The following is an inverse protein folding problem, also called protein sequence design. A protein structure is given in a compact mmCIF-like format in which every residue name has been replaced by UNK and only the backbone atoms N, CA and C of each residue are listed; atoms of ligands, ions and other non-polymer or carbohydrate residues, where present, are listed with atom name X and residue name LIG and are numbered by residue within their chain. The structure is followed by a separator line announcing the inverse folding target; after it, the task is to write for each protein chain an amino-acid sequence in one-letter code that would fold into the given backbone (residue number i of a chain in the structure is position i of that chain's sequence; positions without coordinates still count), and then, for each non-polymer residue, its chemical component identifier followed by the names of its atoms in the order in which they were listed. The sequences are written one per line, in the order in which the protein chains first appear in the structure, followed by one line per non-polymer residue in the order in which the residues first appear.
data_IF_737511314156
#
_entry.id   IF_737511314156
#
_cell.length_a   1.000
_cell.length_b   1.000
_cell.length_c   1.000
_cell.angle_alpha   90.00
_cell.angle_beta   90.00
_cell.angle_gamma   90.00
#
_symmetry.space_group_name_H-M   'P 1'
#
loop_
_entity.id
_entity.type
_entity.pdbx_description
1 polymer ?
#
# COMPACT_ATOMS: atom_id res chain seq x y z
N UNK A 1 6.31 37.66 -24.33
CA UNK A 1 5.44 36.61 -24.40
C UNK A 1 5.55 35.96 -25.67
N UNK A 2 5.83 35.10 -26.56
CA UNK A 2 6.42 34.68 -27.72
C UNK A 2 4.74 34.73 -28.40
N UNK A 3 4.01 35.05 -29.62
CA UNK A 3 2.75 35.07 -30.11
C UNK A 3 2.87 33.25 -30.86
N UNK A 4 4.42 33.94 -31.02
CA UNK A 4 4.47 32.83 -32.48
C UNK A 4 4.82 31.22 -31.60
N UNK A 5 4.84 31.12 -30.35
CA UNK A 5 4.90 30.04 -30.09
C UNK A 5 3.80 29.07 -29.31
N UNK A 6 3.96 28.16 -29.90
CA UNK A 6 2.52 27.17 -29.69
C UNK A 6 2.46 26.50 -28.75
N UNK A 7 3.50 26.75 -27.62
CA UNK A 7 3.70 25.57 -26.29
C UNK A 7 3.18 27.15 -24.96
N UNK A 8 2.21 26.56 -24.45
CA UNK A 8 1.55 27.15 -23.51
C UNK A 8 2.37 26.58 -22.19
N UNK A 9 3.44 25.98 -21.98
CA UNK A 9 3.90 25.17 -20.68
C UNK A 9 5.07 24.83 -21.02
N UNK A 10 6.37 25.21 -20.21
CA UNK A 10 7.70 24.79 -20.07
C UNK A 10 7.66 24.08 -18.93
N UNK A 11 8.31 23.17 -19.24
CA UNK A 11 8.29 21.76 -18.05
C UNK A 11 9.82 21.65 -17.58
N UNK A 12 10.76 21.71 -17.14
CA UNK A 12 12.00 21.27 -16.99
C UNK A 12 11.82 19.75 -16.92
N UNK A 13 12.66 18.65 -17.22
CA UNK A 13 12.87 17.42 -16.85
C UNK A 13 13.88 16.89 -15.96
N UNK A 14 13.58 16.92 -14.52
CA UNK A 14 14.87 16.43 -14.25
C UNK A 14 14.82 14.75 -13.98
N UNK A 15 16.18 14.19 -14.03
CA UNK A 15 16.69 13.03 -13.86
C UNK A 15 16.03 12.07 -12.96
N UNK A 16 15.68 12.76 -11.46
CA UNK A 16 15.52 12.31 -9.66
C UNK A 16 14.34 12.34 -9.73
N UNK A 17 13.17 12.84 -10.35
CA UNK A 17 12.07 13.30 -10.35
C UNK A 17 10.97 12.58 -11.60
N UNK A 18 9.99 12.13 -10.88
CA UNK A 18 9.47 11.38 -12.39
C UNK A 18 8.13 12.29 -12.71
N UNK A 19 8.00 12.93 -14.02
CA UNK A 19 6.46 13.70 -14.62
C UNK A 19 6.03 13.91 -13.44
N UNK A 20 5.23 14.93 -13.16
CA UNK A 20 4.02 15.60 -12.24
C UNK A 20 4.17 14.96 -10.43
N UNK A 21 5.70 14.20 -10.01
CA UNK A 21 5.42 13.92 -8.71
C UNK A 21 6.35 15.23 -7.82
N UNK A 22 5.82 15.10 -6.94
CA UNK A 22 6.42 16.36 -5.68
C UNK A 22 7.24 15.47 -4.97
N UNK A 23 7.93 13.81 -5.24
CA UNK A 23 8.91 13.49 -4.39
C UNK A 23 9.82 13.14 -4.99
N UNK A 24 11.44 13.46 -4.99
CA UNK A 24 12.37 12.93 -6.21
C UNK A 24 12.18 11.02 -5.95
N UNK A 25 12.93 10.45 -6.53
CA UNK A 25 12.91 8.92 -6.92
C UNK A 25 13.46 8.32 -5.62
N UNK A 26 14.50 8.91 -4.97
CA UNK A 26 15.27 8.22 -3.84
C UNK A 26 14.41 8.49 -2.82
N UNK A 27 13.92 9.34 -2.64
CA UNK A 27 12.58 9.28 -1.39
C UNK A 27 11.61 8.38 -1.76
N UNK A 28 10.86 8.17 -2.77
CA UNK A 28 10.34 7.06 -2.98
C UNK A 28 10.91 5.84 -2.25
N UNK A 29 12.22 5.35 -3.00
CA UNK A 29 12.68 4.16 -2.67
C UNK A 29 12.61 3.88 -1.07
N UNK A 30 13.28 5.28 -0.80
CA UNK A 30 13.17 5.02 1.45
C UNK A 30 12.38 4.85 1.22
N UNK A 31 10.99 5.26 1.01
CA UNK A 31 10.10 4.86 1.82
C UNK A 31 9.69 3.58 1.47
N UNK A 32 9.78 3.45 0.22
CA UNK A 32 9.28 1.64 0.09
C UNK A 32 9.89 0.49 0.97
N UNK A 33 11.72 0.57 0.48
CA UNK A 33 12.07 -0.04 1.39
C UNK A 33 11.99 -0.24 2.74
N UNK A 34 11.55 1.45 3.88
CA UNK A 34 11.32 1.37 4.91
C UNK A 34 9.66 0.57 5.31
N UNK A 35 8.73 0.58 4.35
CA UNK A 35 7.41 -0.18 4.25
C UNK A 35 7.38 -1.12 3.98
N UNK A 36 8.73 -1.83 3.23
CA UNK A 36 8.74 -3.44 3.21
C UNK A 36 9.09 -3.95 4.47
N UNK A 37 9.68 -3.86 5.50
CA UNK A 37 9.93 -4.65 6.79
C UNK A 37 8.90 -4.13 7.82
N UNK A 38 8.07 -3.24 7.80
CA UNK A 38 7.33 -2.74 8.67
C UNK A 38 5.63 -2.42 7.94
N UNK A 39 4.51 -2.15 9.34
CA UNK A 39 3.89 -2.42 9.01
C UNK A 39 3.48 -0.35 8.29
N UNK A 40 2.48 0.18 7.54
CA UNK A 40 2.84 1.27 6.87
C UNK A 40 2.62 2.84 8.35
N UNK A 41 1.75 1.98 9.75
CA UNK A 41 1.84 3.02 10.74
C UNK A 41 2.86 3.08 11.58
N UNK A 42 3.70 2.07 11.30
CA UNK A 42 5.06 1.83 12.02
C UNK A 42 6.01 2.02 10.80
N UNK A 43 6.05 2.00 9.61
CA UNK A 43 6.69 2.96 8.82
C UNK A 43 7.03 4.43 9.05
N UNK A 44 5.16 4.95 9.01
CA UNK A 44 5.37 6.55 9.02
C UNK A 44 5.98 7.20 10.20
N UNK A 45 5.36 6.40 11.42
CA UNK A 45 6.58 7.12 12.58
C UNK A 45 8.11 6.69 12.83
N UNK A 46 8.66 5.55 11.95
CA UNK A 46 10.09 6.00 12.11
C UNK A 46 10.34 6.92 11.10
N UNK A 47 10.05 7.08 9.73
CA UNK A 47 10.08 8.06 9.02
C UNK A 47 10.15 9.28 8.95
N UNK A 48 9.18 9.36 9.99
CA UNK A 48 9.22 10.50 10.78
C UNK A 48 10.42 11.53 11.91
N UNK A 49 10.61 10.13 12.20
CA UNK A 49 12.06 10.51 13.02
C UNK A 49 13.35 10.64 12.62
N UNK A 50 13.34 10.15 11.04
CA UNK A 50 14.12 10.79 10.45
C UNK A 50 14.37 12.14 9.47
N UNK A 51 12.97 12.66 9.81
CA UNK A 51 12.45 14.15 9.20
C UNK A 51 11.69 14.29 7.95
N UNK A 52 11.31 12.76 7.46
CA UNK A 52 10.22 12.53 6.43
C UNK A 52 9.11 12.04 6.98
N UNK A 53 7.97 13.50 7.24
CA UNK A 53 6.75 13.47 6.76
C UNK A 53 5.98 12.52 5.64
N UNK A 54 5.41 11.39 6.30
CA UNK A 54 4.32 10.56 5.31
C UNK A 54 3.45 9.75 6.13
N UNK A 55 1.83 9.85 5.79
CA UNK A 55 1.47 9.28 6.39
C UNK A 55 1.28 7.61 5.66
N UNK A 56 0.30 7.11 6.50
CA UNK A 56 -0.28 5.76 6.62
C UNK A 56 -0.44 5.55 5.05
N UNK A 57 -1.55 6.84 4.44
CA UNK A 57 -2.67 5.91 3.07
C UNK A 57 -1.31 6.47 1.82
N UNK A 58 -0.54 7.75 2.20
CA UNK A 58 0.22 7.67 1.32
C UNK A 58 1.29 6.04 1.11
N UNK A 59 2.19 5.70 2.23
CA UNK A 59 2.39 4.50 2.01
C UNK A 59 2.08 3.76 1.47
N UNK A 60 0.78 3.25 1.47
CA UNK A 60 -0.04 2.20 1.14
C UNK A 60 -0.03 2.70 -0.53
N UNK A 61 -0.25 3.95 -0.84
CA UNK A 61 -0.67 4.43 -2.19
C UNK A 61 0.04 3.77 -3.39
N UNK A 62 2.00 4.04 -2.50
CA UNK A 62 2.98 3.80 -3.04
C UNK A 62 3.37 3.06 -3.21
N UNK A 63 3.21 1.92 -2.03
CA UNK A 63 3.05 0.07 -2.04
C UNK A 63 2.11 -0.49 -3.21
N UNK A 64 0.76 0.18 -3.55
CA UNK A 64 -0.20 -0.27 -4.64
C UNK A 64 0.13 0.31 -6.36
N UNK A 65 1.62 1.00 -6.10
CA UNK A 65 1.99 1.42 -7.24
C UNK A 65 2.85 0.64 -7.64
N UNK A 66 3.65 -0.18 -6.48
CA UNK A 66 4.75 -1.18 -6.97
C UNK A 66 4.22 -1.98 -8.56
N UNK A 67 4.91 -2.14 -9.51
CA UNK A 67 4.53 -3.53 -10.78
C UNK A 67 4.58 -4.54 -9.86
N UNK A 68 3.29 -5.46 -9.26
CA UNK A 68 3.22 -6.20 -8.94
C UNK A 68 3.91 -7.79 -10.07
N UNK A 69 5.66 -8.18 -9.66
CA UNK A 69 5.44 -9.52 -9.90
C UNK A 69 4.64 -10.48 -9.84
N UNK A 70 3.36 -10.61 -10.07
CA UNK A 70 2.59 -11.79 -9.82
C UNK A 70 2.28 -12.41 -11.06
N UNK A 71 2.79 -13.70 -10.85
CA UNK A 71 3.07 -14.80 -11.73
C UNK A 71 1.27 -15.15 -11.01
N UNK A 72 0.66 -15.01 -12.24
CA UNK A 72 -0.87 -14.91 -12.26
C UNK A 72 -1.57 -16.51 -13.01
N UNK A 73 -0.17 -17.25 -13.27
CA UNK A 73 -0.77 -18.71 -13.57
C UNK A 73 -0.50 -19.59 -12.13
N UNK A 74 -0.26 -18.93 -11.09
CA UNK A 74 -0.50 -19.68 -10.04
C UNK A 74 -1.69 -18.89 -9.17
N UNK A 75 -2.27 -18.55 -9.76
CA UNK A 75 -3.51 -17.70 -8.69
C UNK A 75 -4.58 -19.02 -8.61
N UNK A 76 -4.09 -19.20 -7.33
CA UNK A 76 -4.88 -20.59 -6.23
C UNK A 76 -6.60 -19.76 -6.40
N UNK A 77 -7.18 -21.32 -6.59
CA UNK A 77 -8.52 -20.45 -6.51
C UNK A 77 -9.18 -20.43 -4.62
N UNK A 78 -8.98 -19.24 -4.21
CA UNK A 78 -9.20 -18.79 -3.00
C UNK A 78 -10.51 -18.24 -2.76
N UNK A 79 -11.18 -18.43 -1.43
CA UNK A 79 -12.09 -18.22 -1.04
C UNK A 79 -12.24 -17.13 0.16
N UNK A 80 -12.30 -15.82 0.31
CA UNK A 80 -12.09 -15.17 1.60
C UNK A 80 -13.40 -14.38 2.02
N UNK A 81 -13.96 -14.63 3.13
CA UNK A 81 -15.20 -14.98 4.15
C UNK A 81 -14.99 -14.52 5.31
N UNK A 82 -16.13 -13.21 5.68
CA UNK A 82 -15.89 -12.93 7.16
C UNK A 82 -16.93 -13.60 8.08
N UNK A 83 -16.31 -14.48 8.82
CA UNK A 83 -17.36 -15.10 10.21
C UNK A 83 -17.29 -14.01 11.64
N UNK A 84 -18.59 -14.52 12.58
CA UNK A 84 -18.64 -14.08 13.80
C UNK A 84 -18.68 -15.49 14.73
N UNK A 85 -17.47 -15.22 15.28
CA UNK A 85 -16.80 -15.94 16.44
C UNK A 85 -18.09 -15.70 17.76
N UNK A 86 -18.15 -14.27 17.84
CA UNK A 86 -18.70 -13.62 18.78
C UNK A 86 -20.03 -12.56 17.91
N UNK A 87 -21.26 -12.33 17.83
CA UNK A 87 -21.47 -11.33 17.18
C UNK A 87 -21.57 -9.66 18.07
N UNK A 88 -21.14 -8.73 17.39
CA UNK A 88 -20.32 -7.48 18.33
C UNK A 88 -19.24 -7.31 18.80
N UNK A 89 -18.63 -8.47 19.40
CA UNK A 89 -17.43 -8.98 19.96
C UNK A 89 -16.64 -9.35 19.32
N UNK A 90 -16.23 -10.34 18.16
CA UNK A 90 -15.16 -10.76 17.71
C UNK A 90 -15.40 -11.44 16.36
N UNK A 91 -15.18 -11.05 15.09
CA UNK A 91 -15.35 -11.70 14.03
C UNK A 91 -14.20 -11.84 12.89
N UNK A 92 -14.11 -12.93 12.72
CA UNK A 92 -12.62 -13.33 12.21
C UNK A 92 -12.67 -13.39 10.40
N UNK A 93 -11.45 -13.05 9.48
CA UNK A 93 -11.90 -13.38 8.46
C UNK A 93 -10.77 -14.81 7.87
N UNK A 94 -11.44 -15.86 7.48
CA UNK A 94 -10.77 -17.03 6.57
C UNK A 94 -10.78 -17.00 5.31
N UNK A 95 -9.59 -17.76 5.22
CA UNK A 95 -9.16 -17.78 3.72
C UNK A 95 -9.23 -19.32 3.45
N UNK A 96 -9.42 -19.82 2.61
CA UNK A 96 -9.68 -21.06 2.15
C UNK A 96 -9.53 -21.20 0.66
N UNK A 97 -8.39 -22.55 0.49
CA UNK A 97 -8.14 -22.98 -0.77
C UNK A 97 -9.16 -23.77 -1.53
N UNK A 98 -9.95 -22.83 -2.21
CA UNK A 98 -11.00 -24.61 -3.00
C UNK A 98 -10.52 -25.24 -3.51
N UNK A 99 -9.48 -25.56 -4.01
CA UNK A 99 -9.16 -26.44 -4.79
C UNK A 99 -9.02 -27.89 -3.99
N UNK A 100 -8.97 -27.73 -2.87
CA UNK A 100 -8.47 -28.35 -1.51
C UNK A 100 -9.13 -28.30 -0.46
N UNK A 101 -10.69 -27.38 -0.07
CA UNK A 101 -11.19 -27.34 0.52
C UNK A 101 -10.44 -27.16 1.99
N UNK A 102 -8.70 -26.35 1.70
CA UNK A 102 -8.33 -26.24 3.33
C UNK A 102 -8.12 -25.41 3.98
N UNK A 103 -8.00 -24.83 4.73
CA UNK A 103 -7.99 -23.37 5.28
C UNK A 103 -6.64 -23.19 5.20
N UNK A 104 -6.32 -21.80 4.14
CA UNK A 104 -5.15 -21.36 3.86
C UNK A 104 -4.48 -20.48 5.53
N UNK A 105 -5.48 -19.67 5.81
CA UNK A 105 -5.36 -18.53 6.87
C UNK A 105 -6.46 -18.44 7.93
N UNK A 106 -6.34 -17.68 9.05
CA UNK A 106 -7.40 -17.53 9.62
C UNK A 106 -6.98 -16.17 10.67
N UNK A 107 -7.85 -14.85 10.15
CA UNK A 107 -7.37 -14.00 11.18
C UNK A 107 -8.70 -12.65 11.83
N UNK A 108 -8.06 -13.21 13.15
CA UNK A 108 -9.33 -12.82 14.45
C UNK A 108 -9.02 -11.33 14.23
N UNK A 109 -10.38 -10.59 14.42
CA UNK A 109 -10.54 -9.21 14.64
C UNK A 109 -11.39 -8.97 16.12
N UNK A 110 -11.13 -8.51 17.03
CA UNK A 110 -11.42 -8.04 18.19
C UNK A 110 -12.33 -6.78 17.88
N UNK A 111 -13.72 -6.33 18.28
CA UNK A 111 -14.26 -5.04 17.81
C UNK A 111 -13.27 -4.43 19.12
N UNK A 112 -12.69 -3.28 19.47
CA UNK A 112 -12.53 -2.24 20.55
C UNK A 112 -13.91 -2.23 21.18
N UNK A 113 -14.19 -1.58 23.22
CA UNK A 113 -14.88 -1.79 23.70
C UNK A 113 -14.92 -0.66 23.78
N UNK A 114 -15.89 0.29 22.58
CA UNK A 114 -16.00 1.79 23.00
C UNK A 114 -16.57 1.70 24.19
N UNK A 115 -16.59 2.06 25.49
CA UNK A 115 -17.61 2.83 26.52
C UNK A 115 -17.37 4.51 26.52
#
# INVERSE_FOLDING_TARGET
MNPDCSHKTFSEKHPFVTAKSKKTNRLIQNILYTSSQLSSLNASKLLKSENISVCKSSICDLLKKMPSIVDKSSVKMVCVDDFALRKRFSYGTVMINLENHRIVDIEIQMMSATG
#
